data_IF_365015517878
#
_entry.id   IF_365015517878
#
_cell.length_a   1.000
_cell.length_b   1.000
_cell.length_c   1.000
_cell.angle_alpha   90.00
_cell.angle_beta   90.00
_cell.angle_gamma   90.00
#
_symmetry.space_group_name_H-M   'P 1'
#
loop_
_entity.id
_entity.type
_entity.pdbx_description
1 polymer ?
#
# COMPACT_ATOMS: atom_id res chain seq x y z
N UNK A 1 16.89 -2.42 -18.36
CA UNK A 1 17.28 -2.97 -17.30
C UNK A 1 19.03 -2.17 -16.74
N UNK A 2 19.02 -1.61 -15.70
CA UNK A 2 20.22 -0.26 -15.29
C UNK A 2 21.25 -1.48 -15.70
N UNK A 3 22.68 -1.67 -16.66
CA UNK A 3 23.38 -2.67 -16.65
C UNK A 3 24.71 -2.08 -15.77
N UNK A 4 24.42 -1.38 -14.99
CA UNK A 4 25.45 -1.52 -13.67
C UNK A 4 25.15 -1.41 -11.93
N UNK A 5 23.94 -1.62 -12.14
CA UNK A 5 23.70 -1.86 -10.73
C UNK A 5 23.86 -2.99 -10.13
N UNK A 6 23.75 -3.05 -8.77
CA UNK A 6 24.24 -4.25 -7.58
C UNK A 6 23.30 -5.35 -7.97
N UNK A 7 23.62 -6.12 -7.47
CA UNK A 7 23.21 -7.95 -8.06
C UNK A 7 21.63 -8.16 -6.92
N UNK A 8 21.26 -7.09 -6.01
CA UNK A 8 20.30 -7.27 -5.54
C UNK A 8 19.37 -6.18 -5.75
N UNK A 9 19.60 -5.47 -7.16
CA UNK A 9 18.69 -4.19 -7.69
C UNK A 9 17.19 -4.83 -8.09
N UNK A 10 16.64 -4.42 -7.89
CA UNK A 10 14.83 -5.16 -8.58
C UNK A 10 14.47 -4.57 -9.60
N UNK A 11 14.28 -5.93 -10.27
CA UNK A 11 13.81 -5.51 -11.87
C UNK A 11 12.44 -5.18 -11.56
N UNK A 12 12.28 -4.89 -10.72
CA UNK A 12 10.57 -4.25 -10.70
C UNK A 12 9.97 -4.02 -8.54
N UNK A 13 9.21 -3.30 -8.75
CA UNK A 13 9.19 -2.78 -7.58
C UNK A 13 7.41 -2.56 -7.20
N UNK A 14 7.01 -3.58 -5.81
CA UNK A 14 5.71 -3.26 -6.07
C UNK A 14 5.43 -2.36 -4.63
N UNK A 15 4.52 -1.52 -5.02
CA UNK A 15 4.43 -0.33 -3.74
C UNK A 15 3.08 -0.69 -3.11
N UNK A 16 2.84 -0.23 -1.93
CA UNK A 16 2.06 -0.41 -0.88
C UNK A 16 0.93 1.03 -1.56
N UNK A 17 0.57 1.39 -1.98
CA UNK A 17 -0.36 2.83 -3.02
C UNK A 17 -0.68 2.26 -4.13
N UNK A 18 -1.48 3.36 -5.20
CA UNK A 18 -1.77 2.82 -6.04
C UNK A 18 -0.70 3.63 -7.18
N UNK A 19 -1.08 3.51 -7.69
CA UNK A 19 -1.08 3.77 -9.46
C UNK A 19 -1.25 4.84 -10.51
N UNK A 20 -2.04 4.06 -11.28
CA UNK A 20 -2.85 4.75 -12.44
C UNK A 20 -4.33 4.39 -11.51
N UNK A 21 -4.40 4.09 -10.89
CA UNK A 21 -6.22 3.92 -10.36
C UNK A 21 -5.97 4.77 -8.72
N UNK A 22 -6.04 6.13 -9.69
CA UNK A 22 -5.60 7.26 -8.56
C UNK A 22 -6.90 8.34 -8.96
N UNK A 23 -7.19 9.24 -8.54
CA UNK A 23 -8.05 10.34 -8.85
C UNK A 23 -7.22 11.39 -9.75
N UNK A 24 -5.66 11.87 -9.97
CA UNK A 24 -5.55 12.35 -10.74
C UNK A 24 -4.77 11.66 -11.94
N UNK A 25 -4.68 10.20 -11.93
CA UNK A 25 -3.59 9.08 -12.62
C UNK A 25 -2.86 9.38 -12.43
N UNK A 26 -2.20 9.59 -11.48
CA UNK A 26 -0.64 9.36 -11.19
C UNK A 26 -0.28 9.06 -9.57
N UNK A 27 -0.51 7.89 -8.88
CA UNK A 27 -0.21 7.53 -7.65
C UNK A 27 1.06 7.57 -7.11
N UNK A 28 1.17 6.69 -5.83
CA UNK A 28 2.84 6.52 -5.50
C UNK A 28 3.46 5.52 -6.48
N UNK A 29 3.11 4.84 -7.07
CA UNK A 29 3.81 3.91 -7.41
C UNK A 29 4.24 4.71 -8.90
N UNK A 30 3.28 5.01 -9.44
CA UNK A 30 3.79 5.39 -10.90
C UNK A 30 4.92 7.13 -10.20
N UNK A 31 4.29 7.43 -9.53
CA UNK A 31 5.83 8.88 -9.27
C UNK A 31 6.89 8.09 -8.90
N UNK A 32 7.16 7.14 -7.70
CA UNK A 32 8.52 6.28 -7.74
C UNK A 32 9.13 6.13 -8.97
N UNK A 33 8.11 5.21 -9.99
CA UNK A 33 8.86 4.42 -11.07
C UNK A 33 9.20 4.72 -12.24
N UNK A 34 8.97 6.30 -12.16
CA UNK A 34 8.93 7.64 -13.51
C UNK A 34 10.28 7.47 -12.64
N UNK A 35 10.57 8.20 -11.34
CA UNK A 35 12.18 8.97 -10.56
C UNK A 35 12.58 7.97 -10.24
N UNK A 36 12.39 6.78 -10.13
CA UNK A 36 13.96 5.34 -9.97
C UNK A 36 13.99 4.66 -11.47
N UNK A 37 13.14 5.17 -12.43
CA UNK A 37 13.38 4.77 -13.72
C UNK A 37 12.98 2.94 -13.61
N UNK A 38 12.33 2.70 -12.90
CA UNK A 38 12.06 1.51 -12.70
C UNK A 38 10.59 0.90 -13.00
N UNK A 39 10.49 -0.58 -13.12
CA UNK A 39 8.80 -1.01 -13.30
C UNK A 39 7.83 -0.98 -12.26
N UNK A 40 6.81 -0.48 -11.91
CA UNK A 40 5.84 -0.36 -10.52
C UNK A 40 4.89 -1.10 -10.69
N UNK A 41 4.39 -1.43 -9.42
CA UNK A 41 3.12 -2.10 -9.42
C UNK A 41 2.57 -1.61 -8.52
N UNK A 42 1.08 -0.91 -8.35
CA UNK A 42 1.04 -0.23 -7.13
C UNK A 42 -0.55 -1.31 -6.65
N UNK A 43 -0.29 -1.41 -5.25
CA UNK A 43 -0.93 -2.49 -4.82
C UNK A 43 -1.70 -1.78 -3.74
N UNK A 44 -3.22 -1.57 -3.76
CA UNK A 44 -3.88 -0.89 -2.82
C UNK A 44 -4.73 -1.51 -1.99
N UNK A 45 -4.27 -1.41 -0.25
CA UNK A 45 -5.89 -2.47 0.14
C UNK A 45 -6.92 -1.95 0.53
N UNK A 46 -7.34 -0.72 -0.27
CA UNK A 46 -8.86 -0.17 -0.59
C UNK A 46 -8.95 0.71 -2.17
N UNK A 47 -9.85 0.34 -2.69
CA UNK A 47 -10.18 1.49 -3.96
C UNK A 47 -9.76 2.55 -3.30
N UNK A 48 -9.66 3.48 -4.21
CA UNK A 48 -10.00 4.76 -4.51
C UNK A 48 -11.00 5.28 -5.57
N UNK A 49 -11.73 6.25 -5.15
CA UNK A 49 -12.63 6.85 -5.68
C UNK A 49 -12.24 7.77 -7.21
N UNK A 50 -12.33 6.43 -8.10
CA UNK A 50 -11.91 7.04 -9.45
C UNK A 50 -12.70 7.04 -10.48
N UNK A 51 -13.11 7.70 -11.24
CA UNK A 51 -14.14 7.73 -12.90
C UNK A 51 -15.38 6.49 -12.45
N UNK A 52 -15.76 7.09 -11.63
CA UNK A 52 -17.18 6.36 -10.48
C UNK A 52 -17.12 5.37 -9.97
N UNK A 53 -15.96 4.86 -10.04
CA UNK A 53 -15.50 3.91 -8.94
C UNK A 53 -16.14 3.89 -7.52
N UNK A 54 -16.31 2.73 -7.05
CA UNK A 54 -17.01 3.30 -5.83
C UNK A 54 -16.74 2.33 -4.85
N UNK A 55 -16.36 2.41 -3.28
CA UNK A 55 -15.84 1.10 -2.45
C UNK A 55 -17.84 0.45 -2.60
N UNK A 56 -18.45 0.87 -1.88
CA UNK A 56 -19.94 0.32 -2.43
C UNK A 56 -20.49 -0.55 -3.13
N UNK A 57 -19.93 0.22 -4.45
CA UNK A 57 -20.53 -0.92 -5.78
C UNK A 57 -19.48 -1.87 -6.13
N UNK A 58 -17.88 -1.77 -5.77
CA UNK A 58 -17.16 -3.12 -5.52
C UNK A 58 -18.23 -4.40 -4.81
N UNK A 59 -17.80 -3.16 -3.42
CA UNK A 59 -18.79 -4.39 -2.52
C UNK A 59 -19.92 -4.76 -2.99
N UNK A 60 -20.80 -4.72 -3.22
CA UNK A 60 -21.78 -5.41 -3.89
C UNK A 60 -21.61 -6.38 -5.15
N UNK A 61 -21.01 -5.53 -5.91
CA UNK A 61 -20.26 -6.65 -7.20
C UNK A 61 -19.28 -7.83 -6.55
N UNK A 62 -18.62 -7.77 -5.44
CA UNK A 62 -18.05 -8.75 -4.60
C UNK A 62 -18.90 -9.63 -3.97
N UNK A 63 -19.44 -9.33 -3.52
CA UNK A 63 -20.75 -10.22 -2.78
C UNK A 63 -21.67 -10.60 -3.77
N UNK A 64 -22.08 -9.90 -4.95
CA UNK A 64 -23.49 -10.77 -5.84
C UNK A 64 -21.93 -11.89 -6.57
N UNK A 65 -21.36 -11.60 -6.43
CA UNK A 65 -20.26 -12.84 -7.39
C UNK A 65 -19.36 -13.82 -6.33
N UNK A 66 -20.37 -14.11 -5.16
CA UNK A 66 -19.58 -15.29 -4.27
C UNK A 66 -20.30 -16.57 -4.57
N UNK A 67 -21.06 -16.41 -5.76
CA UNK A 67 -21.54 -17.79 -6.10
C UNK A 67 -20.77 -17.85 -7.55
N UNK A 68 -19.49 -16.90 -8.29
CA UNK A 68 -18.56 -17.29 -9.40
C UNK A 68 -17.12 -17.52 -8.81
N UNK A 69 -16.90 -18.62 -9.47
CA UNK A 69 -15.10 -19.06 -9.01
C UNK A 69 -14.14 -17.52 -9.81
N UNK A 70 -14.48 -16.25 -10.20
CA UNK A 70 -13.52 -15.42 -10.23
C UNK A 70 -13.40 -14.72 -9.23
N UNK A 71 -11.38 -14.90 -9.26
CA UNK A 71 -10.93 -14.27 -8.63
C UNK A 71 -10.67 -12.66 -8.64
N UNK A 72 -10.69 -12.31 -9.94
CA UNK A 72 -10.25 -11.28 -10.70
C UNK A 72 -10.91 -10.71 -11.22
N UNK A 73 -11.73 -8.94 -11.05
CA UNK A 73 -12.59 -7.96 -11.40
C UNK A 73 -11.31 -7.04 -12.22
N UNK A 74 -12.06 -6.26 -13.17
CA UNK A 74 -11.26 -5.46 -13.52
C UNK A 74 -12.20 -3.77 -13.32
N UNK A 75 -11.47 -3.14 -12.98
CA UNK A 75 -12.17 -1.76 -12.39
C UNK A 75 -12.08 -0.60 -13.57
N UNK A 76 -13.39 -0.75 -14.30
CA UNK A 76 -13.18 0.05 -15.27
C UNK A 76 -14.15 1.02 -15.09
N UNK A 77 -14.41 2.11 -15.23
CA UNK A 77 -14.84 3.32 -14.48
C UNK A 77 -15.70 3.87 -15.66
N UNK A 78 -16.67 5.00 -15.15
CA UNK A 78 -17.70 5.18 -16.57
C UNK A 78 -17.21 5.92 -17.85
N UNK A 79 -15.76 6.74 -17.81
CA UNK A 79 -15.48 6.08 -19.10
C UNK A 79 -14.93 5.45 -19.99
N UNK A 80 -15.43 3.86 -19.36
CA UNK A 80 -14.76 3.01 -20.37
C UNK A 80 -13.70 2.55 -20.26
N UNK A 81 -12.86 3.39 -19.64
CA UNK A 81 -11.32 3.22 -18.98
C UNK A 81 -10.95 2.18 -17.97
N UNK A 82 -10.02 1.04 -18.21
CA UNK A 82 -10.20 0.34 -16.77
C UNK A 82 -8.47 0.73 -16.75
N UNK A 83 -9.10 0.83 -15.33
CA UNK A 83 -8.04 1.93 -13.74
C UNK A 83 -7.01 0.49 -13.41
N UNK A 84 -7.26 -0.80 -13.13
CA UNK A 84 -6.71 -1.22 -12.33
C UNK A 84 -7.59 -2.87 -12.87
N UNK A 85 -7.00 -3.65 -10.85
CA UNK A 85 -8.03 -5.10 -11.41
C UNK A 85 -8.02 -4.91 -9.77
N UNK A 86 -9.37 -5.53 -9.25
CA UNK A 86 -9.69 -5.84 -7.82
C UNK A 86 -9.31 -7.47 -8.00
N UNK A 87 -7.71 -7.93 -6.89
CA UNK A 87 -7.85 -9.93 -6.84
C UNK A 87 -8.13 -9.69 -5.83
N UNK A 88 -8.95 -11.14 -5.34
CA UNK A 88 -8.70 -12.03 -4.75
C UNK A 88 -7.83 -12.67 -4.63
N UNK A 89 -6.48 -12.74 -3.56
CA UNK A 89 -5.26 -13.12 -3.65
C UNK A 89 -5.06 -14.49 -3.60
N UNK A 90 -5.85 -14.95 -2.80
CA UNK A 90 -5.67 -15.77 -1.69
C UNK A 90 -6.94 -16.67 -1.32
N UNK A 91 -7.66 -18.13 -1.68
CA UNK A 91 -8.51 -18.75 -1.22
C UNK A 91 -8.69 -18.40 0.66
N UNK A 92 -10.00 -18.06 0.73
CA UNK A 92 -10.48 -17.44 2.17
C UNK A 92 -10.63 -15.83 2.31
N UNK A 93 -9.56 -15.46 1.49
CA UNK A 93 -9.69 -13.94 2.08
C UNK A 93 -11.19 -12.81 1.24
N UNK A 94 -11.63 -12.63 2.29
CA UNK A 94 -12.60 -11.80 1.85
C UNK A 94 -12.49 -10.12 1.50
N UNK A 95 -11.58 -9.97 1.83
CA UNK A 95 -11.29 -8.87 1.34
C UNK A 95 -10.33 -8.33 0.15
N UNK A 96 -10.30 -7.92 -1.01
CA UNK A 96 -9.23 -7.82 -1.91
C UNK A 96 -8.38 -7.21 -1.90
N UNK A 97 -7.20 -7.32 -2.96
CA UNK A 97 -6.24 -6.23 -3.41
C UNK A 97 -6.69 -5.13 -4.55
N UNK A 98 -6.46 -4.42 -4.55
CA UNK A 98 -6.55 -3.47 -5.71
C UNK A 98 -5.01 -3.08 -6.28
N UNK A 99 -5.18 -3.82 -7.64
CA UNK A 99 -4.22 -3.72 -8.77
C UNK A 99 -3.72 -2.72 -9.55
N UNK A 100 -2.95 -1.79 -9.85
CA UNK A 100 -3.16 -0.64 -10.93
C UNK A 100 -1.63 -0.80 -11.04
N UNK A 101 -1.45 -0.52 -12.61
CA UNK A 101 0.21 0.11 -13.12
C UNK A 101 0.78 0.93 -12.86
N UNK A 102 1.95 1.15 -12.37
CA UNK A 102 2.08 1.86 -11.84
C UNK A 102 3.11 2.66 -12.64
N UNK A 103 4.58 1.71 -13.59
CA UNK A 103 5.35 2.59 -14.71
C UNK A 103 5.87 1.02 -15.52
N UNK A 104 6.26 1.31 -16.74
CA UNK A 104 6.93 0.61 -17.54
C UNK A 104 6.45 -0.92 -17.70
N UNK A 105 5.18 -1.51 -17.12
CA UNK A 105 4.56 -2.50 -17.27
C UNK A 105 2.94 -2.59 -17.25
N UNK A 106 2.52 -3.76 -18.28
CA UNK A 106 1.23 -3.60 -18.39
C UNK A 106 0.28 -4.08 -17.34
N UNK A 107 -1.18 -3.83 -16.68
CA UNK A 107 -2.25 -4.21 -16.09
C UNK A 107 -2.02 -5.94 -15.93
N UNK A 108 -2.16 -6.15 -17.22
CA UNK A 108 -2.06 -7.61 -17.18
C UNK A 108 -1.03 -8.71 -16.94
N UNK A 109 0.46 -8.35 -16.61
CA UNK A 109 1.55 -8.74 -16.62
C UNK A 109 1.67 -8.50 -15.01
N UNK A 110 1.19 -6.81 -14.63
CA UNK A 110 1.58 -6.37 -13.20
C UNK A 110 0.54 -7.50 -11.94
N UNK A 111 -1.00 -7.93 -12.61
CA UNK A 111 -1.66 -8.62 -11.87
C UNK A 111 -0.94 -10.29 -11.84
N UNK A 112 -0.85 -10.44 -12.59
CA UNK A 112 -0.22 -12.13 -13.05
C UNK A 112 1.14 -11.87 -11.64
N UNK A 113 1.95 -11.17 -11.83
CA UNK A 113 3.11 -11.06 -10.98
C UNK A 113 2.69 -10.89 -9.69
N UNK A 114 1.60 -9.89 -8.82
CA UNK A 114 1.21 -10.00 -7.87
C UNK A 114 0.76 -11.03 -7.37
N UNK A 115 0.05 -12.01 -8.21
CA UNK A 115 -1.09 -13.13 -8.00
C UNK A 115 0.34 -14.49 -7.69
N UNK A 116 1.25 -14.39 -8.48
CA UNK A 116 2.55 -15.00 -8.39
C UNK A 116 3.43 -14.65 -6.67
N UNK A 117 3.32 -13.76 -6.63
CA UNK A 117 3.75 -13.29 -5.50
C UNK A 117 3.12 -12.91 -3.84
N UNK A 118 1.83 -13.43 -4.19
CA UNK A 118 0.93 -13.37 -3.17
C UNK A 118 0.57 -14.94 -2.27
N UNK A 119 1.65 -15.31 -1.37
CA UNK A 119 1.55 -16.58 -0.39
C UNK A 119 0.32 -15.90 0.63
N UNK A 120 0.50 -15.16 0.96
CA UNK A 120 -0.87 -14.33 1.57
C UNK A 120 -2.09 -13.69 0.97
N UNK A 121 -2.98 -12.79 2.03
CA UNK A 121 -3.66 -11.63 0.89
C UNK A 121 -2.64 -10.43 0.63
N UNK A 122 -2.12 -10.14 0.84
CA UNK A 122 -0.84 -9.04 0.66
C UNK A 122 0.56 -9.96 0.18
N UNK A 123 1.25 -9.40 -1.51
CA UNK A 123 2.49 -9.57 -2.28
C UNK A 123 3.74 -10.06 -1.38
N UNK A 124 4.10 -11.06 -1.19
CA UNK A 124 5.37 -11.47 0.09
C UNK A 124 6.15 -9.96 -0.08
N UNK A 125 6.37 -9.53 -0.76
CA UNK A 125 7.50 -8.02 -1.04
C UNK A 125 6.59 -7.10 0.23
N UNK A 126 5.72 -6.63 -0.31
CA UNK A 126 4.66 -5.73 0.65
C UNK A 126 4.60 -6.31 2.02
N UNK A 127 4.25 -7.12 2.24
CA UNK A 127 4.19 -7.93 3.59
C UNK A 127 5.36 -7.57 4.42
N UNK A 128 6.85 -7.75 3.76
CA UNK A 128 7.64 -8.10 4.38
C UNK A 128 8.47 -6.68 4.60
N UNK A 129 7.86 -5.94 4.03
CA UNK A 129 8.57 -4.46 3.81
C UNK A 129 7.66 -3.52 5.47
N UNK A 130 6.36 -3.71 5.34
CA UNK A 130 5.25 -3.53 6.27
C UNK A 130 5.98 -4.02 7.66
N UNK A 131 6.62 -5.44 7.58
CA UNK A 131 6.71 -6.01 9.04
C UNK A 131 7.99 -5.35 9.66
N UNK A 132 9.03 -5.14 7.99
CA UNK A 132 10.43 -4.65 8.36
C UNK A 132 9.76 -3.13 9.32
N UNK A 133 9.08 -2.65 8.77
CA UNK A 133 8.80 -0.65 9.01
C UNK A 133 8.29 -1.04 10.41
N UNK A 134 7.30 -1.82 10.50
CA UNK A 134 6.66 -2.00 12.14
C UNK A 134 7.61 -2.49 12.81
N UNK A 135 8.28 -3.54 12.84
CA UNK A 135 9.59 -3.66 13.49
C UNK A 135 10.70 -2.35 13.79
N UNK A 136 11.07 -1.90 12.99
CA UNK A 136 11.95 -0.45 13.40
C UNK A 136 11.22 0.36 14.46
N UNK A 137 9.88 0.61 14.12
CA UNK A 137 9.59 1.99 14.97
C UNK A 137 9.11 0.96 16.12
N UNK A 138 9.06 -0.03 16.57
CA UNK A 138 8.99 -0.40 17.73
C UNK A 138 10.15 -0.46 18.75
N UNK A 139 11.55 -0.74 17.65
CA UNK A 139 12.92 -0.82 18.43
C UNK A 139 13.01 0.63 18.69
N UNK A 140 12.53 1.81 17.92
CA UNK A 140 13.19 3.10 18.18
C UNK A 140 12.24 3.59 19.17
N UNK A 141 10.94 2.97 19.39
CA UNK A 141 10.18 3.69 20.44
C UNK A 141 10.55 3.26 21.97
N UNK A 142 11.11 1.83 21.76
CA UNK A 142 12.03 1.10 22.74
C UNK A 142 13.32 2.07 23.82
N UNK A 143 14.29 2.51 21.96
CA UNK A 143 15.37 3.24 22.36
C UNK A 143 14.95 4.60 22.99
N UNK A 144 13.65 5.06 22.65
CA UNK A 144 13.49 6.50 23.04
C UNK A 144 12.76 6.36 24.49
N UNK A 145 12.13 5.21 25.08
CA UNK A 145 11.61 5.12 26.48
C UNK A 145 12.83 4.63 26.86
N UNK A 146 14.02 4.58 26.66
CA UNK A 146 15.29 4.15 27.34
C UNK A 146 16.13 5.71 27.80
N UNK A 147 15.69 6.70 26.82
CA UNK A 147 16.35 8.12 27.50
C UNK A 147 15.68 8.43 28.47
N UNK A 148 15.66 8.77 30.02
CA UNK A 148 15.47 9.41 31.09
C UNK A 148 15.30 10.94 31.11
N UNK A 149 14.89 11.52 30.26
CA UNK A 149 14.11 13.07 31.01
C UNK A 149 12.29 13.27 31.33
N UNK A 150 12.35 12.92 32.25
CA UNK A 150 11.07 14.09 32.94
C UNK A 150 11.57 13.74 34.37
N UNK A 151 12.32 14.82 34.47
CA UNK A 151 12.41 15.61 35.85
C UNK A 151 11.03 16.29 35.80
N UNK A 152 10.27 16.42 36.76
CA UNK A 152 9.30 16.60 36.63
C UNK A 152 9.03 18.52 36.79
N UNK A 153 8.88 19.57 36.15
CA UNK A 153 8.77 20.92 35.92
C UNK A 153 9.29 21.33 34.74
N UNK A 154 10.60 20.97 34.10
CA UNK A 154 11.19 21.47 32.94
C UNK A 154 10.68 21.30 31.80
N UNK A 155 10.40 22.20 30.79
CA UNK A 155 9.70 22.43 29.44
C UNK A 155 10.73 21.54 28.71
N UNK A 156 9.71 20.42 27.41
CA UNK A 156 11.25 19.83 26.78
C UNK A 156 11.72 20.87 26.18
N UNK A 157 13.01 19.95 25.82
CA UNK A 157 14.04 20.68 24.66
C UNK A 157 13.29 20.14 23.39
N UNK A 158 13.51 21.55 22.02
CA UNK A 158 13.31 21.10 20.97
C UNK A 158 13.05 19.66 20.49
N UNK A 159 14.48 18.99 20.80
CA UNK A 159 14.56 17.79 20.42
C UNK A 159 14.00 16.68 20.98
N UNK A 160 13.65 16.59 22.15
CA UNK A 160 12.18 16.18 23.63
C UNK A 160 11.10 16.49 22.81
N UNK A 161 10.24 17.79 22.25
CA UNK A 161 9.58 17.87 21.07
C UNK A 161 9.28 17.50 20.27
N UNK A 162 10.15 17.52 19.14
CA UNK A 162 10.31 16.62 18.15
C UNK A 162 10.07 15.23 18.20
N UNK A 163 10.64 14.43 19.33
CA UNK A 163 10.28 12.67 19.58
C UNK A 163 8.65 13.04 20.36
N UNK A 164 8.18 13.83 21.03
CA UNK A 164 6.96 14.07 21.36
C UNK A 164 6.00 13.84 20.34
N UNK A 165 6.56 14.74 19.38
CA UNK A 165 5.72 14.79 18.29
C UNK A 165 5.68 13.68 17.28
N UNK A 166 6.86 12.82 17.05
CA UNK A 166 6.94 11.82 16.06
C UNK A 166 6.41 10.59 16.73
N UNK A 167 6.45 10.36 17.98
CA UNK A 167 5.58 9.45 18.94
C UNK A 167 4.19 9.64 19.03
N UNK A 168 3.31 11.15 18.64
CA UNK A 168 2.42 11.32 18.24
C UNK A 168 1.69 10.84 16.81
N UNK A 169 2.57 11.40 15.93
CA UNK A 169 2.16 11.01 14.41
C UNK A 169 1.97 9.19 14.50
N UNK A 170 2.87 8.48 14.51
CA UNK A 170 3.11 6.91 14.68
C UNK A 170 1.96 6.69 15.44
N UNK A 171 1.49 6.76 16.57
CA UNK A 171 0.16 6.51 17.38
C UNK A 171 -0.62 7.08 16.27
N UNK A 172 -0.69 8.06 16.02
CA UNK A 172 -2.36 8.52 14.70
C UNK A 172 -1.99 7.65 13.84
N UNK A 173 -1.26 7.12 13.31
CA UNK A 173 -0.78 5.95 11.98
C UNK A 173 -1.45 5.03 12.46
N UNK A 174 -1.24 4.29 13.24
CA UNK A 174 -1.25 2.66 13.73
C UNK A 174 -2.63 2.93 14.14
N UNK A 175 -3.19 3.95 14.30
CA UNK A 175 -4.46 4.07 14.71
C UNK A 175 -5.63 4.20 13.09
N UNK A 176 -5.47 4.34 12.41
CA UNK A 176 -5.72 5.03 11.05
C UNK A 176 -5.69 3.40 10.14
N UNK A 177 -4.40 3.06 10.30
CA UNK A 177 -4.42 1.87 9.50
C UNK A 177 -5.41 0.12 10.58
N UNK A 178 -5.79 0.69 11.79
CA UNK A 178 -6.69 -0.20 11.84
C UNK A 178 -7.90 0.26 12.12
N UNK A 179 -8.19 1.17 10.86
CA UNK A 179 -9.63 1.09 10.61
C UNK A 179 -10.71 1.68 11.55
N UNK A 180 -10.26 2.34 12.79
CA UNK A 180 -11.08 3.20 13.32
C UNK A 180 -10.61 4.87 12.67
N UNK A 181 -11.71 5.22 11.72
CA UNK A 181 -11.71 6.32 11.37
C UNK A 181 -12.53 6.93 13.05
N UNK A 182 -12.17 8.38 13.26
CA UNK A 182 -12.51 9.00 13.71
C UNK A 182 -13.06 10.24 12.79
N UNK A 183 -13.25 10.39 12.15
CA UNK A 183 -14.74 11.85 11.75
C UNK A 183 -15.55 11.06 10.82
#
# INVERSE_FOLDING_TARGET
MKRQAHPFYPQLLMVDGNGLLHPRGFGLACHLGVLADLPTIGVGKNLHHVDGLTQSGMRQLLEASENCAKDLFFLTGNSGCTWGGALRSTPGSSKPIFISTGNRISLESSIKVVKMCCKYRVPESIRQADISSRAYLKNLEGSLMQHPSNEPGKEPSEDQQMTINLRRWVNLESTYAKGRAVI
#
